data_IF_680781180174
#
_entry.id   IF_680781180174
#
_cell.length_a   1.000
_cell.length_b   1.000
_cell.length_c   1.000
_cell.angle_alpha   90.00
_cell.angle_beta   90.00
_cell.angle_gamma   90.00
#
_symmetry.space_group_name_H-M   'P 1'
#
loop_
_entity.id
_entity.type
_entity.pdbx_description
1 polymer ?
#
# COMPACT_ATOMS: atom_id res chain seq x y z
N UNK A 1 3.09 -5.22 -17.83
CA UNK A 1 3.88 -6.18 -17.01
C UNK A 1 3.37 -5.90 -15.78
N UNK A 2 2.98 -4.69 -14.93
CA UNK A 2 2.45 -4.07 -13.65
C UNK A 2 1.54 -5.00 -13.27
N UNK A 3 0.47 -5.81 -13.52
CA UNK A 3 -0.63 -6.07 -12.80
C UNK A 3 -0.34 -7.66 -12.25
N UNK A 4 0.62 -8.31 -12.64
CA UNK A 4 1.38 -9.43 -12.29
C UNK A 4 1.95 -8.96 -10.95
N UNK A 5 2.63 -7.62 -10.46
CA UNK A 5 3.67 -7.68 -9.26
C UNK A 5 2.89 -7.60 -8.38
N UNK A 6 1.95 -6.63 -8.63
CA UNK A 6 0.19 -6.23 -7.49
C UNK A 6 -0.06 -7.24 -7.16
N UNK A 7 -0.41 -8.16 -7.80
CA UNK A 7 -1.33 -9.25 -7.87
C UNK A 7 -0.16 -10.35 -6.67
N UNK A 8 0.99 -10.59 -6.91
CA UNK A 8 2.28 -11.07 -6.61
C UNK A 8 2.66 -10.63 -5.31
N UNK A 9 2.34 -9.15 -4.49
CA UNK A 9 2.68 -9.03 -3.60
C UNK A 9 1.38 -9.40 -2.40
N UNK A 10 0.22 -9.08 -3.03
CA UNK A 10 -1.07 -9.65 -2.51
C UNK A 10 -1.03 -10.81 -2.28
N UNK A 11 -0.66 -11.51 -3.09
CA UNK A 11 -0.60 -13.14 -2.68
C UNK A 11 0.24 -13.65 -1.62
N UNK A 12 1.36 -12.47 -1.78
CA UNK A 12 2.46 -13.20 -0.68
C UNK A 12 2.20 -12.67 0.71
N UNK A 13 1.96 -11.43 0.96
CA UNK A 13 1.03 -10.53 2.52
C UNK A 13 0.15 -11.59 2.69
N UNK A 14 -0.74 -12.29 2.15
CA UNK A 14 -2.02 -13.11 1.99
C UNK A 14 -0.86 -14.38 2.60
N UNK A 15 -0.22 -15.16 2.25
CA UNK A 15 0.15 -16.06 2.15
C UNK A 15 0.76 -16.79 3.09
N UNK A 16 1.88 -15.03 3.48
CA UNK A 16 2.30 -15.22 4.48
C UNK A 16 2.52 -14.45 5.90
N UNK A 17 1.58 -14.81 7.20
CA UNK A 17 1.19 -13.95 8.10
C UNK A 17 2.50 -13.06 8.66
N UNK A 18 3.50 -13.58 8.55
CA UNK A 18 5.06 -12.22 8.88
C UNK A 18 4.98 -11.52 8.24
N UNK A 19 4.62 -11.22 6.63
CA UNK A 19 4.57 -10.22 6.63
C UNK A 19 3.45 -9.14 5.91
N UNK A 20 2.22 -9.94 6.39
CA UNK A 20 0.94 -9.40 6.88
C UNK A 20 0.93 -8.43 7.92
N UNK A 21 1.53 -8.97 9.03
CA UNK A 21 1.76 -8.50 10.38
C UNK A 21 2.64 -7.09 10.25
N UNK A 22 3.74 -7.48 9.53
CA UNK A 22 4.63 -5.93 9.58
C UNK A 22 4.00 -5.10 7.99
N UNK A 23 3.31 -5.44 7.22
CA UNK A 23 2.63 -4.53 6.76
C UNK A 23 1.26 -3.90 7.57
N UNK A 24 0.81 -4.68 8.71
CA UNK A 24 -0.44 -3.89 9.46
C UNK A 24 0.26 -3.17 10.13
N UNK A 25 1.54 -3.10 10.30
CA UNK A 25 2.09 -1.50 11.18
C UNK A 25 2.45 -0.61 10.65
N UNK A 26 2.44 -0.57 9.27
CA UNK A 26 2.52 0.54 8.50
C UNK A 26 1.12 1.23 8.41
N UNK A 27 1.33 2.54 8.82
CA UNK A 27 0.15 3.14 9.25
C UNK A 27 0.09 4.23 7.95
N UNK A 28 0.80 4.72 7.44
CA UNK A 28 0.86 5.83 6.42
C UNK A 28 1.86 5.15 5.05
N UNK A 29 1.23 5.95 3.57
CA UNK A 29 1.86 5.47 2.34
C UNK A 29 3.31 5.29 2.01
N UNK A 30 3.59 6.28 3.02
CA UNK A 30 5.40 6.61 2.60
C UNK A 30 6.19 5.12 3.26
N UNK A 31 5.71 4.65 4.13
CA UNK A 31 5.98 3.28 4.94
C UNK A 31 5.45 1.94 4.16
N UNK A 32 4.38 1.94 3.07
CA UNK A 32 4.23 1.35 2.56
C UNK A 32 4.67 0.92 0.99
N UNK A 33 5.54 2.09 0.82
CA UNK A 33 6.11 2.33 -0.41
C UNK A 33 7.41 1.54 -0.34
N UNK A 34 8.26 2.24 1.20
CA UNK A 34 9.11 1.70 1.28
C UNK A 34 9.68 -0.01 1.46
N UNK A 35 8.26 -0.45 2.43
CA UNK A 35 7.99 -1.57 2.45
C UNK A 35 8.02 -2.56 1.31
N UNK A 36 7.64 -1.80 0.47
CA UNK A 36 7.32 -2.56 -1.23
C UNK A 36 8.79 -2.47 -1.78
N UNK A 37 9.37 -1.51 -2.03
CA UNK A 37 10.79 -1.30 -2.62
C UNK A 37 11.75 -2.60 -1.34
N UNK A 38 11.55 -2.38 -0.63
CA UNK A 38 12.25 -3.54 0.15
C UNK A 38 12.40 -4.68 0.24
N UNK A 39 10.91 -5.37 -0.12
CA UNK A 39 10.41 -6.40 -0.42
C UNK A 39 10.75 -7.08 -1.83
N UNK A 40 11.76 -5.72 -2.89
CA UNK A 40 11.95 -5.67 -4.21
C UNK A 40 10.97 -6.14 -4.94
N UNK A 41 9.81 -5.40 -4.79
CA UNK A 41 8.44 -5.42 -5.77
C UNK A 41 8.70 -3.78 -6.41
N UNK A 42 8.73 -3.90 -7.80
CA UNK A 42 8.58 -2.96 -9.05
C UNK A 42 7.31 -1.93 -8.70
N UNK A 43 6.68 -2.03 -8.11
CA UNK A 43 4.94 -1.47 -8.70
C UNK A 43 5.26 0.06 -8.92
N UNK A 44 4.10 0.11 -10.08
CA UNK A 44 3.77 1.75 -10.54
C UNK A 44 3.58 2.60 -9.54
N UNK A 45 3.84 3.98 -9.25
CA UNK A 45 2.81 4.91 -8.72
C UNK A 45 0.90 4.29 -8.53
N UNK A 46 0.71 4.01 -9.49
CA UNK A 46 -1.04 3.86 -9.00
C UNK A 46 -0.99 2.48 -8.64
N UNK A 47 -0.04 1.62 -8.60
CA UNK A 47 -0.39 0.35 -8.06
C UNK A 47 -0.22 0.49 -6.46
N UNK A 48 1.04 1.20 -6.44
CA UNK A 48 1.26 1.67 -4.76
C UNK A 48 0.01 2.16 -4.15
N UNK A 49 -0.40 3.18 -4.77
CA UNK A 49 -1.90 4.00 -4.29
C UNK A 49 -2.51 3.17 -4.30
N UNK A 50 -3.01 1.81 -5.27
CA UNK A 50 -4.19 0.61 -5.32
C UNK A 50 -3.91 0.00 -4.05
N UNK A 51 -2.84 -0.68 -3.54
CA UNK A 51 -2.16 -1.53 -2.14
C UNK A 51 -2.58 -0.82 -1.11
N UNK A 52 -1.78 0.77 -1.17
CA UNK A 52 -2.60 1.40 -0.04
C UNK A 52 -3.81 1.74 0.49
N UNK A 53 -4.64 1.80 -0.48
CA UNK A 53 -6.10 2.12 -0.99
C UNK A 53 -6.96 1.06 -0.10
N UNK A 54 -6.54 -0.47 -0.59
CA UNK A 54 -6.48 -1.66 -0.13
C UNK A 54 -6.19 -1.87 1.39
N UNK A 55 -5.00 -1.80 1.63
CA UNK A 55 -4.58 -1.90 3.37
C UNK A 55 -5.58 -1.22 3.93
N UNK A 56 -5.51 0.20 3.72
CA UNK A 56 -6.38 1.25 4.42
C UNK A 56 -7.99 0.24 4.94
N UNK A 57 -8.46 0.21 3.91
CA UNK A 57 -9.64 -0.27 3.94
C UNK A 57 -10.28 -1.57 4.93
N UNK A 58 -9.07 -2.33 4.73
CA UNK A 58 -8.99 -3.24 5.45
C UNK A 58 -8.22 -2.93 7.34
N UNK A 59 -7.29 -2.39 7.01
CA UNK A 59 -6.81 -1.71 8.69
C UNK A 59 -7.78 -0.95 9.47
N UNK A 60 -8.43 -0.06 8.20
CA UNK A 60 -9.44 1.14 9.00
C UNK A 60 -10.79 0.90 9.24
N UNK A 61 -11.46 0.18 8.85
CA UNK A 61 -12.68 0.26 8.35
C UNK A 61 -13.82 1.75 8.56
N UNK A 62 -12.88 2.60 8.26
CA UNK A 62 -12.97 3.95 8.13
C UNK A 62 -12.79 4.01 6.39
N UNK A 63 -13.60 3.91 5.49
CA UNK A 63 -13.87 3.98 4.51
C UNK A 63 -12.84 5.28 3.73
N UNK A 64 -11.63 5.16 3.61
CA UNK A 64 -10.94 6.40 2.49
C UNK A 64 -11.28 6.13 1.39
N UNK A 65 -11.66 7.27 1.28
CA UNK A 65 -12.28 7.27 -0.92
C UNK A 65 -10.91 7.10 -1.33
N UNK A 66 -10.83 6.86 -2.52
CA UNK A 66 -9.71 7.20 -3.75
C UNK A 66 -9.07 8.50 -3.24
N UNK A 67 -10.25 9.29 -3.20
CA UNK A 67 -10.27 11.13 -3.04
C UNK A 67 -9.12 11.14 -1.93
N UNK A 68 -9.59 10.27 -1.16
CA UNK A 68 -8.75 10.85 0.02
C UNK A 68 -7.56 10.43 0.55
N UNK A 69 -7.34 9.39 -0.23
CA UNK A 69 -6.10 8.92 -0.20
C UNK A 69 -5.06 9.71 -1.30
N UNK A 70 -5.75 10.48 -2.23
CA UNK A 70 -5.22 11.53 -3.34
C UNK A 70 -4.95 13.37 -2.66
N UNK A 71 -6.15 13.08 -1.74
CA UNK A 71 -5.95 14.50 -0.67
C UNK A 71 -4.59 14.20 0.21
N UNK A 72 -4.51 13.16 1.37
CA UNK A 72 -3.33 12.89 1.67
C UNK A 72 -2.16 13.09 1.16
N UNK A 73 -1.96 12.53 -0.45
CA UNK A 73 -0.52 12.79 -1.06
C UNK A 73 -0.40 14.36 -0.99
N UNK A 74 -1.69 15.06 -1.38
CA UNK A 74 -1.51 16.30 -1.30
C UNK A 74 -0.58 17.40 -0.57
N UNK A 75 -1.18 16.84 0.78
CA UNK A 75 -0.93 17.17 2.23
C UNK A 75 0.48 17.12 2.24
N UNK A 76 1.17 15.86 2.10
CA UNK A 76 2.45 15.31 2.27
C UNK A 76 3.60 15.61 1.08
N UNK A 77 3.05 16.41 0.15
CA UNK A 77 4.09 17.31 -1.36
C UNK A 77 4.12 18.91 -0.90
N UNK A 78 3.49 19.11 0.76
CA UNK A 78 3.06 20.60 0.63
C UNK A 78 3.90 21.07 1.70
N UNK A 79 4.86 20.81 2.18
CA UNK A 79 6.04 21.44 2.93
C UNK A 79 7.12 21.86 2.03
#
# INVERSE_FOLDING_TARGET
MSQDELSRLVNDVMNNPALLSEAMTITDQAGMEAFITAKGYDLTDDERLEVWVMAAKILGGHGLSREDAETYISCAKGQ
#
